data_IF_663894720590
#
_entry.id   IF_663894720590
#
_cell.length_a   1.000
_cell.length_b   1.000
_cell.length_c   1.000
_cell.angle_alpha   90.00
_cell.angle_beta   90.00
_cell.angle_gamma   90.00
#
_symmetry.space_group_name_H-M   'P 1'
#
loop_
_entity.id
_entity.type
_entity.pdbx_description
1 polymer ?
#
# COMPACT_ATOMS: atom_id res chain seq x y z
N UNK A 1 0.65 -22.64 -17.76
CA UNK A 1 0.84 -21.56 -16.66
C UNK A 1 1.28 -22.03 -15.56
N UNK A 2 0.07 -22.57 -14.66
CA UNK A 2 0.67 -23.35 -13.32
C UNK A 2 1.72 -24.38 -13.23
N UNK A 3 1.61 -25.62 -14.04
CA UNK A 3 2.20 -26.34 -14.04
C UNK A 3 3.65 -26.36 -14.29
N UNK A 4 3.82 -25.34 -16.14
CA UNK A 4 5.28 -25.16 -16.31
C UNK A 4 5.96 -24.61 -15.00
N UNK A 5 5.27 -23.63 -14.51
CA UNK A 5 6.35 -22.49 -13.14
C UNK A 5 6.18 -24.00 -11.95
N UNK A 6 5.21 -25.41 -11.86
CA UNK A 6 5.69 -26.06 -10.41
C UNK A 6 6.84 -26.74 -11.15
N UNK A 7 7.02 -27.20 -12.98
CA UNK A 7 8.16 -27.87 -12.77
C UNK A 7 9.58 -27.22 -12.69
N UNK A 8 9.52 -25.97 -13.10
CA UNK A 8 10.58 -25.02 -12.83
C UNK A 8 10.81 -24.83 -11.73
N UNK A 9 10.31 -24.86 -10.35
CA UNK A 9 10.46 -24.69 -9.29
C UNK A 9 10.78 -25.86 -8.31
N UNK A 10 10.31 -27.14 -8.91
CA UNK A 10 10.94 -28.53 -8.67
C UNK A 10 12.14 -28.75 -8.88
N UNK A 11 12.59 -27.84 -10.21
CA UNK A 11 14.09 -28.33 -10.30
C UNK A 11 14.89 -27.46 -9.56
N UNK A 12 14.63 -26.38 -9.01
CA UNK A 12 15.53 -25.17 -8.36
C UNK A 12 16.03 -25.88 -7.47
N UNK A 13 17.61 -25.77 -7.89
CA UNK A 13 19.19 -26.35 -6.99
C UNK A 13 18.54 -25.38 -5.48
N UNK A 14 17.82 -24.55 -5.00
CA UNK A 14 17.40 -23.30 -3.97
C UNK A 14 16.51 -23.89 -3.18
N UNK A 15 15.13 -24.02 -3.81
CA UNK A 15 14.20 -24.27 -3.17
C UNK A 15 13.50 -25.14 -3.32
N UNK A 16 13.64 -26.39 -4.62
CA UNK A 16 13.11 -27.62 -4.91
C UNK A 16 12.69 -28.83 -4.19
N UNK A 17 13.55 -28.89 -2.53
CA UNK A 17 13.47 -29.77 -1.88
C UNK A 17 12.52 -29.25 -0.75
N UNK A 18 11.84 -28.36 -1.08
CA UNK A 18 11.14 -27.16 0.08
C UNK A 18 9.86 -27.00 -0.88
N UNK A 19 9.78 -27.16 -1.90
CA UNK A 19 8.38 -26.94 -2.56
C UNK A 19 7.78 -28.34 -3.05
N UNK A 20 8.95 -29.79 -3.51
CA UNK A 20 8.23 -31.04 -3.54
C UNK A 20 7.58 -31.48 -2.26
N UNK A 21 7.11 -31.20 -1.35
CA UNK A 21 6.23 -31.44 -0.62
C UNK A 21 4.88 -30.29 -0.10
N UNK A 22 4.80 -29.91 -1.23
CA UNK A 22 3.39 -28.67 -0.76
C UNK A 22 2.40 -29.54 -1.54
N UNK A 23 1.51 -29.79 -0.50
CA UNK A 23 0.11 -30.47 -1.40
C UNK A 23 -0.75 -29.30 -1.36
N UNK A 24 -1.06 -28.14 -1.12
CA UNK A 24 -2.15 -27.26 -1.14
C UNK A 24 -1.31 -25.54 -2.04
N UNK A 25 -1.20 -25.14 -3.38
CA UNK A 25 -0.83 -23.86 -3.37
C UNK A 25 -1.97 -23.01 -3.24
N UNK A 26 -1.67 -21.75 -2.54
CA UNK A 26 -2.79 -20.86 -2.70
C UNK A 26 -2.36 -19.48 -3.29
N UNK A 27 -2.87 -19.30 -4.09
CA UNK A 27 -2.67 -17.91 -4.91
C UNK A 27 -3.61 -17.18 -4.57
N UNK A 28 -2.91 -15.51 -4.74
CA UNK A 28 -3.48 -14.53 -4.13
C UNK A 28 -2.82 -12.94 -4.99
N UNK A 29 -3.92 -12.32 -5.28
CA UNK A 29 -3.09 -10.88 -5.66
C UNK A 29 -2.24 -10.15 -5.27
N UNK A 30 -1.22 -10.00 -5.47
CA UNK A 30 0.31 -9.33 -4.91
C UNK A 30 0.53 -8.05 -5.39
N UNK A 31 -0.08 -7.58 -6.45
CA UNK A 31 -0.17 -6.61 -6.97
C UNK A 31 -0.65 -5.35 -5.79
N UNK A 32 -0.28 -4.10 -5.62
CA UNK A 32 -0.35 -3.43 -5.57
C UNK A 32 -1.96 -2.70 -5.34
N UNK A 33 -2.31 -2.55 -4.42
CA UNK A 33 -4.15 -2.00 -4.14
C UNK A 33 -4.39 -1.46 -3.25
N UNK A 34 -5.10 0.05 -3.12
CA UNK A 34 -5.87 0.74 -2.88
C UNK A 34 -7.28 1.21 -2.75
N UNK A 35 -8.25 0.74 -1.53
CA UNK A 35 -9.43 0.87 -1.53
C UNK A 35 -9.99 2.31 -1.51
N UNK A 36 -11.21 2.74 -1.73
CA UNK A 36 -11.56 4.25 -2.42
C UNK A 36 -13.41 3.78 -1.50
N UNK A 37 -14.10 4.64 -0.95
CA UNK A 37 -13.15 5.52 0.26
C UNK A 37 -12.69 4.57 1.24
N UNK A 38 -11.78 5.48 1.63
CA UNK A 38 -10.83 4.84 2.89
C UNK A 38 -11.28 4.97 4.17
N UNK A 39 -11.66 6.40 4.75
CA UNK A 39 -13.01 6.36 5.38
C UNK A 39 -13.87 7.14 5.44
N UNK A 40 -15.09 7.18 6.59
CA UNK A 40 -16.16 7.82 6.57
C UNK A 40 -16.49 8.52 8.00
N UNK A 41 -17.81 8.76 8.19
CA UNK A 41 -18.54 9.27 9.41
C UNK A 41 -18.73 7.56 10.05
N UNK A 42 -18.17 7.43 10.98
CA UNK A 42 -18.43 6.40 12.26
C UNK A 42 -16.91 5.36 11.89
N UNK A 43 -16.52 5.30 10.39
CA UNK A 43 -15.83 4.16 10.27
C UNK A 43 -14.27 4.37 9.74
N UNK A 44 -13.31 3.38 9.54
CA UNK A 44 -12.11 3.35 8.88
C UNK A 44 -11.71 2.40 8.43
N UNK A 45 -10.68 2.25 7.37
CA UNK A 45 -10.25 1.03 6.94
C UNK A 45 -8.85 0.93 7.51
N UNK A 46 -8.57 0.34 7.74
CA UNK A 46 -7.00 -0.16 8.11
C UNK A 46 -5.96 -0.78 7.87
N UNK A 47 -4.96 -1.21 7.45
CA UNK A 47 -4.12 -2.21 7.24
C UNK A 47 -4.38 -2.59 5.97
N UNK A 48 -4.26 -4.06 5.48
CA UNK A 48 -4.69 -4.40 4.62
C UNK A 48 -6.29 -4.27 3.47
N UNK A 49 -7.03 -3.97 4.93
CA UNK A 49 -8.18 -3.66 4.34
C UNK A 49 -8.44 -2.33 3.55
N UNK A 50 -7.18 -1.39 4.21
CA UNK A 50 -7.51 -0.32 3.24
C UNK A 50 -6.30 -0.22 1.86
N UNK A 51 -5.36 -0.82 2.25
CA UNK A 51 -3.65 -0.37 1.12
C UNK A 51 -3.58 -2.27 1.33
N UNK A 52 -3.57 -2.94 0.29
CA UNK A 52 -2.51 -3.62 0.22
C UNK A 52 -1.43 -3.32 -0.68
N UNK A 53 -0.35 -3.58 -0.35
CA UNK A 53 1.04 -3.56 -0.38
C UNK A 53 1.87 -4.52 -1.16
N UNK A 54 2.62 -4.38 -2.42
CA UNK A 54 3.64 -5.54 -2.75
C UNK A 54 4.60 -6.13 -1.52
N UNK A 55 4.33 -7.76 -1.44
CA UNK A 55 5.30 -7.98 -0.14
C UNK A 55 6.94 -7.97 -0.57
N UNK A 56 7.26 -7.44 -1.86
CA UNK A 56 8.76 -7.15 -1.96
C UNK A 56 9.39 -5.69 -1.29
N UNK A 57 8.43 -5.31 -1.06
CA UNK A 57 8.80 -4.01 0.03
C UNK A 57 8.98 -4.55 1.50
N UNK A 58 8.29 -5.75 2.09
CA UNK A 58 8.35 -5.84 3.58
C UNK A 58 7.25 -5.21 4.50
N UNK A 59 7.13 -4.13 3.86
CA UNK A 59 6.36 -2.89 4.67
C UNK A 59 4.75 -3.09 5.14
N UNK A 60 4.44 -4.09 4.93
CA UNK A 60 2.83 -4.70 5.02
C UNK A 60 2.44 -4.69 6.01
N UNK A 61 3.53 -5.13 7.31
CA UNK A 61 3.24 -5.00 9.40
C UNK A 61 3.52 -3.61 9.71
N UNK A 62 4.63 -2.90 9.07
CA UNK A 62 4.92 -1.65 9.56
C UNK A 62 3.63 -0.54 8.90
N UNK A 63 3.13 -0.57 7.65
CA UNK A 63 2.30 -0.18 7.50
C UNK A 63 0.92 -0.37 8.47
N UNK A 64 0.36 -1.72 8.29
CA UNK A 64 -0.68 -1.81 9.16
C UNK A 64 -0.74 -1.24 10.24
N UNK A 65 0.37 -0.56 11.40
CA UNK A 65 0.32 -0.69 12.65
C UNK A 65 0.73 0.98 12.44
N UNK A 66 1.41 1.56 11.56
CA UNK A 66 1.14 3.30 11.43
C UNK A 66 -0.42 3.41 10.72
N UNK A 67 -0.84 2.85 9.91
CA UNK A 67 -1.98 3.19 9.72
C UNK A 67 -3.03 3.42 11.03
N UNK A 68 -2.78 1.97 11.53
CA UNK A 68 -3.85 1.96 13.17
C UNK A 68 -3.36 3.43 13.81
N UNK A 69 -2.25 3.71 13.97
CA UNK A 69 -1.89 4.44 15.15
C UNK A 69 -2.28 6.05 14.56
N UNK A 70 -2.22 6.27 13.30
CA UNK A 70 -2.99 7.37 12.81
C UNK A 70 -4.13 7.68 12.69
N UNK A 71 -4.99 6.54 12.23
CA UNK A 71 -6.74 6.49 12.89
C UNK A 71 -6.70 6.90 14.18
N UNK A 72 -6.10 5.67 14.99
CA UNK A 72 -6.22 6.43 16.68
C UNK A 72 -6.23 7.65 16.84
N UNK A 73 -4.93 8.44 15.88
CA UNK A 73 -4.60 9.87 16.97
C UNK A 73 -5.99 10.62 16.06
N UNK A 74 -6.16 10.68 14.83
CA UNK A 74 -7.32 11.56 14.45
C UNK A 74 -8.96 11.21 15.07
N UNK A 75 -9.33 9.95 15.45
CA UNK A 75 -10.34 9.31 16.03
C UNK A 75 -10.19 10.42 17.77
N UNK A 76 -9.19 10.21 18.18
CA UNK A 76 -9.15 10.91 19.47
C UNK A 76 -9.34 12.43 19.25
N UNK A 77 -8.57 13.49 18.40
CA UNK A 77 -8.54 14.57 18.04
C UNK A 77 -10.34 14.80 17.50
N UNK A 78 -11.10 14.33 17.02
CA UNK A 78 -12.24 14.49 16.83
C UNK A 78 -13.21 14.38 17.81
N UNK A 79 -12.47 13.35 18.54
CA UNK A 79 -13.68 12.78 19.74
C UNK A 79 -13.34 14.24 20.56
N UNK A 80 -12.73 14.42 20.90
CA UNK A 80 -11.62 15.33 22.03
C UNK A 80 -12.51 17.02 21.69
N UNK A 81 -13.29 17.09 20.24
CA UNK A 81 -13.21 18.46 19.69
C UNK A 81 -11.50 19.40 19.49
N UNK A 82 -10.90 18.77 19.23
CA UNK A 82 -9.28 19.17 18.90
C UNK A 82 -9.21 19.33 17.37
N UNK A 83 -9.80 18.33 17.00
CA UNK A 83 -10.21 18.68 15.36
C UNK A 83 -11.09 18.40 14.32
N UNK A 84 -11.63 19.05 13.48
CA UNK A 84 -13.13 18.65 12.22
C UNK A 84 -12.87 17.71 12.30
N UNK A 85 -14.01 17.13 12.13
CA UNK A 85 -14.32 15.63 11.54
C UNK A 85 -13.57 15.76 9.99
N UNK A 86 -13.96 16.53 8.93
CA UNK A 86 -13.51 17.03 7.72
C UNK A 86 -11.93 16.98 7.49
N UNK A 87 -11.58 17.56 8.23
CA UNK A 87 -9.95 17.79 8.96
C UNK A 87 -9.47 16.79 8.72
N UNK A 88 -9.97 16.15 9.75
CA UNK A 88 -9.23 14.34 10.30
C UNK A 88 -9.70 13.33 8.91
N UNK A 89 -10.43 13.35 8.65
CA UNK A 89 -10.95 12.32 7.60
C UNK A 89 -9.89 12.46 6.61
N UNK A 90 -9.79 13.73 5.98
CA UNK A 90 -9.00 14.39 4.72
C UNK A 90 -7.69 13.84 5.20
N UNK A 91 -7.29 14.41 6.61
CA UNK A 91 -5.82 14.28 6.93
C UNK A 91 -5.62 12.64 6.38
N UNK A 92 -6.54 11.72 6.94
CA UNK A 92 -6.13 10.08 7.34
C UNK A 92 -6.19 9.85 6.01
N UNK A 93 -7.18 10.26 4.98
CA UNK A 93 -6.81 9.81 3.30
C UNK A 93 -5.67 10.45 2.77
N UNK A 94 -5.74 11.44 2.73
CA UNK A 94 -4.35 11.91 2.26
C UNK A 94 -2.74 11.13 2.70
N UNK A 95 -2.93 10.81 4.09
CA UNK A 95 -1.48 10.13 4.21
C UNK A 95 -1.48 8.84 3.98
N UNK A 96 -3.08 7.93 3.44
CA UNK A 96 -2.76 6.62 3.17
C UNK A 96 -2.55 6.64 1.41
N UNK A 97 -2.81 7.44 1.52
CA UNK A 97 -2.89 7.94 -0.32
C UNK A 97 -1.75 8.11 -0.96
N UNK A 98 -0.72 8.72 0.42
CA UNK A 98 0.60 9.28 -0.12
C UNK A 98 1.65 7.82 0.13
N UNK A 99 1.09 7.55 1.15
CA UNK A 99 1.90 5.93 0.98
C UNK A 99 2.11 5.22 0.06
N UNK A 100 0.61 4.58 -0.66
CA UNK A 100 0.36 3.92 -1.64
C UNK A 100 1.15 4.53 -2.90
N UNK A 101 0.67 5.88 -3.34
CA UNK A 101 1.44 6.21 -4.13
C UNK A 101 3.42 6.21 -4.08
N UNK A 102 3.69 6.11 -3.42
CA UNK A 102 5.31 6.19 -2.31
C UNK A 102 5.63 4.91 -2.86
N UNK A 103 5.03 4.34 -2.29
CA UNK A 103 4.99 2.25 -2.47
C UNK A 103 4.88 1.84 -4.17
N UNK A 104 3.64 2.52 -4.74
CA UNK A 104 3.53 1.97 -6.06
C UNK A 104 5.02 2.63 -6.95
N UNK A 105 5.26 3.49 -6.93
CA UNK A 105 7.14 4.55 -7.16
C UNK A 105 8.07 3.66 -7.25
N UNK A 106 7.79 2.92 -6.06
CA UNK A 106 8.97 2.23 -5.45
C UNK A 106 8.99 0.79 -6.30
N UNK A 107 7.59 0.37 -6.28
CA UNK A 107 7.75 -0.91 -7.09
C UNK A 107 8.04 -1.13 -8.23
N UNK A 108 7.24 0.24 -9.13
CA UNK A 108 7.79 0.48 -10.49
C UNK A 108 9.07 0.50 -11.00
N UNK A 109 9.78 1.19 -10.49
CA UNK A 109 11.52 1.26 -10.33
C UNK A 109 11.79 0.38 -10.47
N UNK A 110 11.80 -0.61 -8.86
CA UNK A 110 12.18 -1.89 -8.56
C UNK A 110 12.08 -2.92 -9.84
N UNK A 111 10.80 -3.17 -10.38
CA UNK A 111 10.24 -3.80 -11.14
C UNK A 111 11.23 -3.53 -12.50
N UNK A 112 11.57 -2.52 -12.93
CA UNK A 112 11.91 -1.78 -14.11
C UNK A 112 13.18 -2.23 -14.64
N UNK A 113 13.72 -2.04 -13.16
CA UNK A 113 15.73 -1.89 -13.11
C UNK A 113 15.36 -4.02 -13.03
N UNK A 114 14.68 -4.72 -12.46
CA UNK A 114 14.94 -5.75 -12.89
C UNK A 114 14.47 -6.88 -14.26
N UNK A 115 13.07 -6.37 -14.43
CA UNK A 115 12.73 -7.33 -15.72
C UNK A 115 12.46 -6.07 -16.54
N UNK A 116 12.56 -4.95 -16.82
CA UNK A 116 11.82 -4.38 -17.76
C UNK A 116 12.77 -4.21 -19.46
N UNK A 117 13.55 -5.49 -19.61
CA UNK A 117 13.97 -6.13 -21.13
C UNK A 117 13.43 -6.83 -20.96
N UNK A 118 11.89 -7.88 -20.52
CA UNK A 118 11.12 -9.00 -20.36
C UNK A 118 9.69 -8.41 -20.69
N UNK A 119 9.26 -9.29 -22.14
CA UNK A 119 8.01 -8.85 -22.53
C UNK A 119 7.08 -9.44 -21.83
N UNK A 120 6.79 -10.49 -20.87
CA UNK A 120 6.27 -10.75 -20.17
C UNK A 120 6.09 -10.17 -18.86
N UNK A 121 6.90 -8.80 -18.61
CA UNK A 121 6.30 -8.02 -17.50
C UNK A 121 5.82 -6.71 -18.15
N UNK A 122 5.80 -6.35 -19.71
CA UNK A 122 5.65 -4.77 -20.43
C UNK A 122 4.01 -4.71 -19.38
N UNK A 123 3.20 -5.66 -19.29
CA UNK A 123 1.64 -5.39 -19.21
C UNK A 123 1.48 -5.03 -17.66
N UNK A 124 2.47 -5.90 -16.75
CA UNK A 124 2.26 -5.12 -15.28
C UNK A 124 2.89 -3.76 -15.18
N UNK A 125 3.97 -3.37 -15.31
CA UNK A 125 4.28 -1.98 -15.19
C UNK A 125 3.64 -1.05 -15.92
N UNK A 126 3.06 -1.18 -17.10
CA UNK A 126 2.40 -0.48 -17.64
C UNK A 126 0.98 -0.34 -16.82
N UNK A 127 0.57 -1.30 -16.08
CA UNK A 127 -0.62 -1.19 -15.28
C UNK A 127 -0.47 -0.06 -13.91
N UNK A 128 1.34 -0.27 -13.61
CA UNK A 128 1.45 -0.01 -12.36
C UNK A 128 1.55 1.65 -13.01
N UNK A 129 1.91 2.22 -13.70
CA UNK A 129 1.77 3.47 -14.54
C UNK A 129 1.41 3.88 -14.55
N UNK A 130 0.02 3.28 -15.46
CA UNK A 130 -1.27 3.78 -15.26
C UNK A 130 -2.14 4.22 -14.04
N UNK A 131 -2.52 3.68 -13.19
CA UNK A 131 -2.51 4.02 -11.45
C UNK A 131 -1.62 5.15 -11.18
N UNK A 132 -0.73 5.63 -10.97
CA UNK A 132 0.41 6.22 -11.06
C UNK A 132 0.01 7.52 -11.51
N UNK A 133 -0.47 7.87 -12.90
CA UNK A 133 -0.85 8.97 -13.78
C UNK A 133 -2.49 9.29 -13.12
N UNK A 134 -3.24 8.07 -12.80
CA UNK A 134 -4.39 8.68 -12.17
C UNK A 134 -4.54 9.51 -11.07
N UNK A 135 -3.46 8.85 -10.02
CA UNK A 135 -3.09 9.53 -9.26
C UNK A 135 -2.51 10.95 -8.99
N UNK A 136 -1.38 10.53 -9.73
CA UNK A 136 -0.14 11.77 -9.91
C UNK A 136 -1.01 13.79 -10.25
N UNK A 137 -2.19 14.08 -10.44
CA UNK A 137 -2.92 15.16 -10.30
C UNK A 137 -3.67 15.21 -8.95
N UNK A 138 -3.46 14.42 -8.12
CA UNK A 138 -4.00 14.56 -6.81
C UNK A 138 -2.76 14.84 -5.66
N UNK A 139 -1.91 14.43 -6.01
CA UNK A 139 -0.15 13.94 -5.51
C UNK A 139 0.02 15.90 -4.72
N UNK A 140 0.11 17.08 -5.36
CA UNK A 140 0.02 18.28 -4.97
C UNK A 140 -1.05 18.76 -3.87
N UNK A 141 -2.18 18.52 -3.88
CA UNK A 141 -3.03 18.45 -2.73
C UNK A 141 -3.09 18.00 -2.00
N UNK A 142 -2.54 16.46 -1.52
CA UNK A 142 -2.25 15.05 -0.92
C UNK A 142 -0.94 15.73 -0.03
N UNK A 143 0.01 16.33 -0.85
CA UNK A 143 1.21 16.67 -0.38
C UNK A 143 0.91 17.81 0.83
N UNK A 144 -0.08 19.03 0.17
CA UNK A 144 -0.79 19.86 1.36
C UNK A 144 -1.31 19.52 2.33
N UNK A 145 -1.91 18.83 2.40
CA UNK A 145 -2.98 17.78 3.30
C UNK A 145 -2.33 17.35 4.59
N UNK A 146 -1.29 16.53 3.87
CA UNK A 146 0.06 16.00 4.62
C UNK A 146 0.89 17.07 5.41
N UNK A 147 0.74 17.84 5.46
CA UNK A 147 2.03 18.65 5.94
C UNK A 147 1.14 19.86 7.04
N UNK A 148 -0.42 19.88 6.91
CA UNK A 148 -1.11 20.68 8.01
C UNK A 148 -1.30 19.73 9.36
N UNK A 149 -0.78 18.57 9.54
CA UNK A 149 -0.86 18.03 10.89
C UNK A 149 0.26 16.97 10.79
N UNK A 150 0.65 16.52 12.21
CA UNK A 150 1.91 16.22 12.70
C UNK A 150 1.61 15.12 13.54
N UNK A 151 2.23 14.14 13.71
CA UNK A 151 2.07 13.14 14.78
C UNK A 151 2.80 12.99 15.50
N UNK A 152 2.63 13.49 16.72
CA UNK A 152 3.54 13.35 18.40
C UNK A 152 2.85 13.11 19.42
N UNK A 153 3.64 12.42 20.31
CA UNK A 153 3.22 11.43 21.25
C UNK A 153 2.07 10.89 21.38
N UNK A 154 1.59 10.50 19.56
CA UNK A 154 0.43 9.05 19.34
C UNK A 154 -0.62 10.35 19.37
N UNK A 155 -0.99 11.81 18.88
CA UNK A 155 -1.72 13.08 18.85
C UNK A 155 -1.37 13.58 17.73
N UNK A 156 -2.38 13.85 17.26
CA UNK A 156 -2.52 14.91 15.59
C UNK A 156 -2.16 16.11 16.28
N UNK A 157 -1.59 16.91 15.94
CA UNK A 157 -0.92 18.47 16.25
C UNK A 157 -1.08 19.27 14.78
N UNK A 158 -1.74 21.05 14.87
CA UNK A 158 -1.24 21.14 13.74
C UNK A 158 0.06 21.82 13.64
N UNK A 159 0.76 22.22 12.68
CA UNK A 159 1.92 21.89 11.85
C UNK A 159 1.89 23.62 11.83
#
# INVERSE_FOLDING_TARGET
FQQSLLESLYESRGIGSHVNNVNSIRCFPCAPYIRQPLCGIGWFLVGEAAIKLDPVSGEGTPFALRSAMLMAAVLDGILSDRLPLEAGLQHYCSRLTYSFISHLQGCTRFYEEAFGFRENWSSELHSMHHILNILYPQFSQILHDIQLYQLVDFRLVQS
#
